data_IF_853957824835
#
_entry.id   IF_853957824835
#
_cell.length_a   1.000
_cell.length_b   1.000
_cell.length_c   1.000
_cell.angle_alpha   90.00
_cell.angle_beta   90.00
_cell.angle_gamma   90.00
#
_symmetry.space_group_name_H-M   'P 1'
#
loop_
_entity.id
_entity.type
_entity.pdbx_description
1 polymer ?
#
# COMPACT_ATOMS: atom_id res chain seq x y z
N UNK A 1 14.59 -3.42 -17.87
CA UNK A 1 13.54 -4.34 -18.57
C UNK A 1 12.12 -4.05 -18.06
N UNK A 2 11.04 -4.12 -18.10
CA UNK A 2 9.87 -3.63 -17.90
C UNK A 2 9.25 -4.54 -17.31
N UNK A 3 9.47 -4.30 -15.60
CA UNK A 3 8.55 -5.16 -14.77
C UNK A 3 7.18 -4.95 -14.40
N UNK A 4 6.40 -5.05 -15.55
CA UNK A 4 4.95 -4.70 -15.49
C UNK A 4 4.74 -6.20 -15.26
N UNK A 5 3.85 -6.39 -14.18
CA UNK A 5 2.76 -7.49 -14.11
C UNK A 5 1.59 -7.18 -14.85
N UNK A 6 0.81 -7.88 -15.23
CA UNK A 6 0.16 -7.70 -16.63
C UNK A 6 -0.88 -6.11 -16.09
N UNK A 7 -0.55 -5.56 -16.35
CA UNK A 7 -1.38 -4.02 -15.59
C UNK A 7 -2.90 -3.88 -15.96
N UNK A 8 -3.00 -5.01 -16.97
CA UNK A 8 -4.37 -4.98 -17.84
C UNK A 8 -5.70 -5.04 -17.15
N UNK A 9 -5.45 -5.79 -16.19
CA UNK A 9 -7.06 -7.33 -15.36
C UNK A 9 -6.67 -6.37 -13.62
N UNK A 10 -8.06 -6.72 -13.04
CA UNK A 10 -7.85 -5.91 -11.60
C UNK A 10 -8.65 -7.44 -11.14
N UNK A 11 -8.64 -7.10 -10.35
CA UNK A 11 -7.95 -6.70 -9.02
C UNK A 11 -6.02 -7.05 -9.79
N UNK A 12 -5.41 -6.15 -9.47
CA UNK A 12 -3.96 -6.17 -9.31
C UNK A 12 -3.00 -6.04 -8.42
N UNK A 13 -2.05 -6.51 -8.25
CA UNK A 13 -1.24 -6.73 -7.19
C UNK A 13 -0.63 -5.64 -6.67
N UNK A 14 -0.10 -4.91 -5.73
CA UNK A 14 0.44 -3.94 -5.24
C UNK A 14 2.05 -4.23 -5.09
N UNK A 15 2.88 -3.57 -5.77
CA UNK A 15 4.49 -4.46 -5.98
C UNK A 15 5.07 -3.36 -5.20
N UNK A 16 6.10 -3.70 -4.21
CA UNK A 16 7.20 -3.03 -3.89
C UNK A 16 8.35 -2.59 -4.66
N UNK A 17 8.19 -1.45 -5.28
CA UNK A 17 9.59 -1.19 -6.26
C UNK A 17 10.54 -0.35 -5.39
N UNK A 18 11.89 -1.09 -6.38
CA UNK A 18 13.17 -0.12 -5.52
C UNK A 18 13.55 1.40 -5.47
N UNK A 19 13.17 1.59 -6.92
CA UNK A 19 13.55 2.55 -7.87
C UNK A 19 12.25 3.54 -7.92
N UNK A 20 11.37 3.35 -7.53
CA UNK A 20 9.83 4.36 -8.24
C UNK A 20 8.82 3.94 -8.88
N UNK A 21 8.38 3.18 -8.15
CA UNK A 21 6.69 2.81 -9.29
C UNK A 21 5.70 3.79 -9.61
N UNK A 22 4.65 3.35 -9.67
CA UNK A 22 3.53 3.79 -10.11
C UNK A 22 2.94 4.80 -8.93
N UNK A 23 3.31 4.81 -7.54
CA UNK A 23 3.23 6.13 -6.81
C UNK A 23 1.90 5.75 -6.04
N UNK A 24 1.40 6.75 -5.48
CA UNK A 24 -0.53 6.50 -5.37
C UNK A 24 -0.24 8.01 -4.37
N UNK A 25 -1.56 7.99 -4.28
CA UNK A 25 -2.09 9.64 -4.02
C UNK A 25 -2.83 9.29 -2.96
N UNK A 26 -2.45 9.82 -1.52
CA UNK A 26 -3.31 9.66 -0.46
C UNK A 26 -4.16 10.96 -0.72
N UNK A 27 -5.90 10.42 -0.10
CA UNK A 27 -6.79 11.08 -0.15
C UNK A 27 -7.21 11.70 1.49
N UNK A 28 -7.19 12.30 1.94
CA UNK A 28 -7.25 12.17 3.19
C UNK A 28 -9.26 11.97 4.01
N UNK A 29 -9.63 11.37 4.56
CA UNK A 29 -10.87 11.03 5.01
C UNK A 29 -11.23 11.45 6.08
N UNK A 30 -10.70 11.01 7.80
CA UNK A 30 -10.76 11.33 8.88
C UNK A 30 -9.33 12.55 9.13
N UNK A 31 -9.85 13.49 9.87
CA UNK A 31 -8.80 14.25 10.62
C UNK A 31 -8.53 13.59 12.27
N UNK A 32 -7.71 14.55 12.79
CA UNK A 32 -7.05 14.08 14.19
C UNK A 32 -8.05 13.89 15.13
N UNK A 33 -8.03 12.95 15.77
CA UNK A 33 -6.51 12.29 16.47
C UNK A 33 -6.46 10.59 15.35
N UNK A 34 -7.96 10.48 14.40
CA UNK A 34 -7.47 9.57 13.95
C UNK A 34 -7.14 9.93 12.12
N UNK A 35 -6.39 10.02 12.03
CA UNK A 35 -6.09 10.33 10.10
C UNK A 35 -6.07 8.92 9.65
N UNK A 36 -7.00 9.08 8.99
CA UNK A 36 -7.52 7.92 7.78
C UNK A 36 -7.11 8.41 6.34
N UNK A 37 -6.97 7.90 5.13
CA UNK A 37 -6.67 7.91 4.14
C UNK A 37 -7.16 6.77 2.92
N UNK A 38 -7.88 7.14 2.17
CA UNK A 38 -8.34 6.35 0.85
C UNK A 38 -6.85 6.44 0.42
N UNK A 39 -6.34 5.35 -0.80
CA UNK A 39 -5.00 5.79 -1.00
C UNK A 39 -5.43 5.12 -2.70
N UNK A 40 -5.12 6.15 -3.69
CA UNK A 40 -5.44 6.00 -5.27
C UNK A 40 -4.35 5.82 -5.68
N UNK A 41 -4.08 5.28 -6.62
CA UNK A 41 -2.98 4.38 -7.98
C UNK A 41 -3.41 4.30 -9.05
N UNK A 42 -2.79 4.96 -10.33
CA UNK A 42 -3.90 4.54 -11.27
C UNK A 42 -5.52 4.15 -11.45
N UNK A 43 -5.99 4.96 -11.30
CA UNK A 43 -7.77 5.16 -11.27
C UNK A 43 -7.98 4.54 -10.41
N UNK A 44 -7.46 3.37 -9.83
CA UNK A 44 -7.89 2.45 -8.99
C UNK A 44 -7.61 3.15 -7.70
N UNK A 45 -8.32 2.12 -6.52
CA UNK A 45 -7.89 2.05 -4.97
C UNK A 45 -7.24 0.98 -4.77
N UNK A 46 -6.36 1.45 -3.74
CA UNK A 46 -5.65 0.71 -3.35
C UNK A 46 -6.65 -0.12 -1.62
N UNK A 47 -6.76 -1.71 -2.15
CA UNK A 47 -7.59 -2.49 -1.24
C UNK A 47 -7.03 -3.73 -0.49
N UNK A 48 -7.58 -4.10 0.14
CA UNK A 48 -7.23 -5.62 0.81
C UNK A 48 -8.23 -6.50 0.06
N UNK A 49 -7.31 -7.02 -0.59
CA UNK A 49 -8.35 -8.87 -1.25
C UNK A 49 -7.86 -10.09 -0.83
N UNK A 50 -8.73 -10.28 0.11
CA UNK A 50 -8.43 -11.87 0.80
C UNK A 50 -6.50 -11.88 1.49
N UNK A 51 -6.50 -11.15 1.95
CA UNK A 51 -5.16 -10.13 2.75
C UNK A 51 -3.83 -9.88 1.62
N UNK A 52 -4.35 -9.57 0.54
CA UNK A 52 -3.59 -9.31 -0.47
C UNK A 52 -3.79 -7.53 -0.86
N UNK A 53 -2.85 -6.94 -0.33
CA UNK A 53 -2.84 -5.73 -1.25
C UNK A 53 -2.78 -5.23 -2.59
N UNK A 54 -3.89 -4.98 -3.39
CA UNK A 54 -3.93 -4.93 -4.46
C UNK A 54 -5.00 -3.74 -5.38
N UNK A 55 -5.52 -3.57 -6.50
CA UNK A 55 -5.51 -2.45 -6.93
C UNK A 55 -6.88 -2.61 -7.42
N UNK A 56 -7.54 -2.16 -7.22
CA UNK A 56 -9.27 -2.43 -7.75
C UNK A 56 -9.79 -1.29 -7.90
N UNK A 57 -10.52 -1.30 -9.17
CA UNK A 57 -11.56 -0.28 -10.41
C UNK A 57 -12.48 0.02 -9.38
N UNK A 58 -13.30 1.16 -8.92
CA UNK A 58 -14.20 1.46 -8.85
C UNK A 58 -14.68 0.63 -7.39
N UNK A 59 -14.40 0.29 -6.47
CA UNK A 59 -14.40 -0.74 -5.19
C UNK A 59 -16.14 0.20 -4.87
N UNK A 60 -16.85 -0.86 -4.01
CA UNK A 60 -18.66 -0.10 -3.60
C UNK A 60 -18.07 0.80 -2.58
N UNK A 61 -16.62 0.31 -1.74
CA UNK A 61 -16.43 1.41 -0.67
C UNK A 61 -14.80 1.12 -0.56
N UNK A 62 -14.19 2.17 -0.91
CA UNK A 62 -12.66 2.31 -0.89
C UNK A 62 -12.27 2.32 0.67
N UNK A 63 -11.29 1.18 0.69
CA UNK A 63 -11.03 0.70 2.21
C UNK A 63 -10.04 2.20 2.43
N UNK A 64 -9.92 2.08 4.09
CA UNK A 64 -9.60 3.13 4.55
C UNK A 64 -7.92 2.40 4.93
N UNK A 65 -6.66 3.39 5.22
CA UNK A 65 -5.73 2.91 6.17
C UNK A 65 -5.09 4.25 6.66
N UNK A 66 -4.31 3.69 8.05
CA UNK A 66 -3.47 4.65 8.56
C UNK A 66 -2.39 4.51 8.52
N UNK A 67 -2.02 5.32 7.85
CA UNK A 67 -0.57 6.02 7.92
C UNK A 67 0.00 6.56 9.22
N UNK A 68 1.20 5.59 9.63
CA UNK A 68 1.97 6.30 10.93
C UNK A 68 3.80 6.49 10.71
N UNK A 69 4.06 7.77 10.92
CA UNK A 69 5.51 7.89 10.92
C UNK A 69 6.35 7.15 11.87
N UNK A 70 7.39 6.57 11.74
CA UNK A 70 8.61 5.69 12.34
C UNK A 70 9.86 6.87 11.93
N UNK A 71 10.36 7.34 13.14
CA UNK A 71 11.57 8.39 12.40
C UNK A 71 11.48 8.56 11.12
N UNK A 72 12.30 7.77 10.34
CA UNK A 72 12.33 7.96 8.56
C UNK A 72 11.37 6.96 7.71
N UNK A 73 10.71 6.42 8.67
CA UNK A 73 9.60 5.51 7.33
C UNK A 73 8.14 5.22 7.63
N UNK A 74 6.89 4.90 7.33
CA UNK A 74 6.09 4.86 7.84
C UNK A 74 5.01 2.95 7.44
N UNK A 75 4.31 3.21 8.27
CA UNK A 75 3.60 1.68 8.58
C UNK A 75 2.39 2.43 8.05
N UNK A 76 1.84 1.21 7.20
CA UNK A 76 0.46 1.19 6.52
C UNK A 76 -0.73 0.53 7.02
N UNK A 77 -1.82 0.61 7.78
CA UNK A 77 -2.75 -0.49 8.62
C UNK A 77 -3.80 -0.05 7.83
N UNK A 78 -4.42 -1.19 7.98
CA UNK A 78 -6.23 -1.27 7.65
C UNK A 78 -6.81 -0.70 8.71
N UNK A 79 -7.87 0.36 8.52
CA UNK A 79 -8.37 1.02 9.65
C UNK A 79 -9.25 -0.06 10.10
N UNK A 80 -9.19 0.17 11.61
CA UNK A 80 -9.79 -0.91 12.35
C UNK A 80 -9.15 -2.21 12.85
N UNK A 81 -8.26 -2.31 12.30
CA UNK A 81 -7.12 -3.76 12.44
C UNK A 81 -5.71 -3.71 12.53
N UNK A 82 -5.29 -4.74 13.26
CA UNK A 82 -4.08 -4.55 13.37
C UNK A 82 -3.10 -4.74 12.14
N UNK A 83 -3.27 -4.96 10.87
CA UNK A 83 -2.89 -5.79 9.93
C UNK A 83 -2.86 -4.64 8.77
N UNK A 84 -0.88 -4.70 8.76
CA UNK A 84 -0.05 -4.19 7.86
C UNK A 84 0.56 -4.45 6.93
N UNK A 85 0.01 -3.68 6.11
CA UNK A 85 1.28 -3.89 4.57
C UNK A 85 2.34 -4.30 4.80
N UNK A 86 2.88 -5.51 4.38
CA UNK A 86 4.19 -6.30 4.65
C UNK A 86 4.73 -6.61 3.19
N UNK A 87 5.87 -6.20 3.31
CA UNK A 87 6.76 -6.15 2.31
C UNK A 87 7.83 -7.86 2.50
N UNK A 88 6.96 -9.20 1.41
CA UNK A 88 8.03 -10.51 1.27
C UNK A 88 9.40 -10.49 1.22
N UNK A 89 9.68 -9.34 0.83
CA UNK A 89 11.06 -9.64 0.21
C UNK A 89 11.42 -9.80 -1.23
N UNK A 90 12.65 -10.26 -1.76
CA UNK A 90 12.89 -10.91 -2.73
C UNK A 90 13.19 -9.62 -4.13
N UNK A 91 12.95 -10.42 -5.06
CA UNK A 91 13.25 -9.56 -6.15
C UNK A 91 12.18 -8.56 -6.82
N UNK A 92 12.73 -7.19 -6.75
CA UNK A 92 11.07 -6.35 -7.60
C UNK A 92 11.01 -6.56 -8.71
N UNK A 93 9.55 -6.48 -9.00
CA UNK A 93 8.63 -7.19 -9.54
C UNK A 93 7.32 -7.72 -9.05
N UNK A 94 6.79 -8.54 -9.34
CA UNK A 94 5.41 -9.93 -9.92
C UNK A 94 5.46 -10.19 -8.53
N UNK A 95 6.81 -11.06 -8.23
CA UNK A 95 7.07 -11.74 -7.16
C UNK A 95 6.94 -11.69 -5.64
N UNK A 96 6.86 -9.86 -5.89
CA UNK A 96 7.20 -8.90 -4.54
C UNK A 96 5.72 -8.03 -4.17
N UNK A 97 4.73 -8.92 -4.28
CA UNK A 97 3.51 -8.65 -4.06
C UNK A 97 3.17 -8.50 -2.36
N UNK A 98 2.34 -7.38 -1.87
CA UNK A 98 2.30 -6.37 -0.97
C UNK A 98 0.95 -7.45 -0.34
N UNK A 99 1.61 -7.96 1.31
CA UNK A 99 0.53 -8.68 1.79
C UNK A 99 0.03 -7.79 3.29
N UNK A 100 -1.16 -8.28 3.57
CA UNK A 100 -1.06 -7.68 5.16
C UNK A 100 -0.61 -8.79 5.98
N UNK A 101 -0.10 -8.53 7.19
CA UNK A 101 0.08 -9.35 8.14
C UNK A 101 0.31 -8.03 9.34
N UNK A 102 0.44 -9.18 10.88
CA UNK A 102 0.16 -8.19 12.09
C UNK A 102 1.38 -7.24 11.84
N UNK A 103 0.80 -6.17 12.12
CA UNK A 103 1.99 -5.03 12.66
C UNK A 103 3.04 -5.17 13.70
N UNK A 104 2.91 -5.49 15.00
CA UNK A 104 3.26 -5.65 16.52
C UNK A 104 4.23 -6.92 16.15
N UNK A 105 5.62 -7.36 16.58
CA UNK A 105 6.68 -5.51 16.91
C UNK A 105 6.64 -5.36 15.33
N UNK A 106 6.74 -4.04 15.14
CA UNK A 106 7.29 -3.00 14.11
C UNK A 106 8.69 -3.93 13.48
N UNK A 107 9.00 -4.46 12.38
CA UNK A 107 9.70 -5.01 11.62
C UNK A 107 10.20 -4.58 10.55
N UNK A 108 11.20 -5.01 9.98
CA UNK A 108 11.68 -3.71 8.64
C UNK A 108 10.81 -3.98 7.36
N UNK A 109 9.69 -5.05 7.55
CA UNK A 109 9.10 -6.01 6.20
C UNK A 109 8.02 -4.97 6.19
N UNK A 110 7.78 -3.89 7.74
CA UNK A 110 6.19 -3.47 7.24
C UNK A 110 6.25 -2.17 7.26
N UNK A 111 7.92 -1.63 7.30
CA UNK A 111 8.30 -0.12 7.52
C UNK A 111 8.39 0.64 6.07
N UNK A 112 7.89 1.14 5.43
CA UNK A 112 8.17 1.81 4.20
C UNK A 112 8.78 3.48 3.76
N UNK A 113 9.31 3.64 3.02
CA UNK A 113 10.00 5.18 2.12
C UNK A 113 8.73 5.49 1.20
N UNK A 114 8.70 6.19 1.84
CA UNK A 114 7.52 7.36 0.91
C UNK A 114 8.23 8.51 0.30
N UNK A 115 8.69 8.45 -1.40
CA UNK A 115 9.32 9.18 -1.70
C UNK A 115 8.32 9.81 -2.70
N UNK A 116 7.91 11.68 -2.45
CA UNK A 116 7.38 12.27 -3.21
C UNK A 116 7.78 12.58 -4.42
N UNK A 117 6.71 11.64 -5.86
CA UNK A 117 6.70 11.94 -7.21
C UNK A 117 7.07 13.69 -7.78
N UNK A 118 6.38 14.51 -7.08
CA UNK A 118 6.11 15.82 -7.40
C UNK A 118 6.30 16.72 -6.11
N UNK A 119 6.79 17.73 -6.33
CA UNK A 119 7.30 18.68 -5.31
C UNK A 119 5.81 20.02 -5.18
#
# INVERSE_FOLDING_TARGET
MLNTCDLRDTPRPVVAFNDGGLGFYPTKRDGPPNCTYTLLSDSSYIQDVDGNVVLVENPHTPQEWVITAHEDKYTVVKKGTTLAWTDPGGQAGCERELHLTELNPIRPEVLFEFIPLFP
#
